data_IF_493106400635
#
_entry.id   IF_493106400635
#
_cell.length_a   1.000
_cell.length_b   1.000
_cell.length_c   1.000
_cell.angle_alpha   90.00
_cell.angle_beta   90.00
_cell.angle_gamma   90.00
#
_symmetry.space_group_name_H-M   'P 1'
#
loop_
_entity.id
_entity.type
_entity.pdbx_description
1 polymer ?
#
# COMPACT_ATOMS: atom_id res chain seq x y z
N UNK A 1 -14.35 0.81 9.91
CA UNK A 1 -14.89 1.52 11.73
C UNK A 1 -14.68 3.28 11.81
N UNK A 2 -15.45 3.42 12.97
CA UNK A 2 -15.52 4.70 13.26
C UNK A 2 -15.86 5.07 14.76
N UNK A 3 -15.00 5.08 15.48
CA UNK A 3 -14.96 5.12 16.90
C UNK A 3 -15.80 5.94 17.47
N UNK A 4 -16.35 6.96 16.50
CA UNK A 4 -16.55 8.57 17.30
C UNK A 4 -15.68 9.74 16.78
N UNK A 5 -14.85 9.24 15.79
CA UNK A 5 -13.94 10.69 15.36
C UNK A 5 -15.24 11.72 14.76
N UNK A 6 -14.70 12.78 14.81
CA UNK A 6 -14.98 13.94 14.92
C UNK A 6 -14.55 15.11 13.82
N UNK A 7 -14.85 16.25 13.57
CA UNK A 7 -13.85 17.56 12.78
C UNK A 7 -13.69 18.14 13.27
N UNK A 8 -13.99 17.88 15.11
CA UNK A 8 -13.50 18.62 16.78
C UNK A 8 -11.55 18.48 16.41
N UNK A 9 -11.42 19.52 17.36
CA UNK A 9 -9.82 19.43 17.43
C UNK A 9 -9.37 18.33 18.48
N UNK A 10 -8.62 17.61 18.37
CA UNK A 10 -8.52 16.31 19.25
C UNK A 10 -8.91 15.41 19.09
N UNK A 11 -10.17 15.44 18.38
CA UNK A 11 -11.22 14.33 17.79
C UNK A 11 -11.20 13.45 16.49
N UNK A 12 -10.14 14.11 15.72
CA UNK A 12 -9.95 13.61 14.22
C UNK A 12 -9.43 12.63 14.38
N UNK A 13 -9.64 11.72 12.93
CA UNK A 13 -8.81 10.47 12.51
C UNK A 13 -7.28 10.97 12.28
N UNK A 14 -7.35 9.61 13.49
CA UNK A 14 -5.52 10.09 13.38
C UNK A 14 -4.67 9.57 12.12
N UNK A 15 -5.17 8.88 11.51
CA UNK A 15 -4.53 8.92 9.89
C UNK A 15 -4.54 10.46 9.30
N UNK A 16 -5.70 10.93 9.36
CA UNK A 16 -5.63 12.62 8.64
C UNK A 16 -4.28 13.61 9.75
N UNK A 17 -4.71 13.89 11.06
CA UNK A 17 -3.91 14.31 11.32
C UNK A 17 -2.59 14.05 11.33
N UNK A 18 -1.95 12.87 11.15
CA UNK A 18 -0.64 12.59 11.33
C UNK A 18 -0.28 12.40 9.91
N UNK A 19 -0.99 12.18 8.86
CA UNK A 19 -0.39 12.07 7.14
C UNK A 19 -0.99 13.33 6.48
N UNK A 20 -1.81 13.38 6.78
CA UNK A 20 -2.75 14.73 6.06
C UNK A 20 -2.27 16.08 6.90
N UNK A 21 -3.56 17.16 7.05
CA UNK A 21 -3.21 18.18 8.06
C UNK A 21 -3.85 17.91 9.30
N UNK A 22 -3.25 18.63 10.26
CA UNK A 22 -3.70 18.70 11.76
C UNK A 22 -4.83 19.84 11.61
N UNK A 23 -5.46 19.67 12.51
CA UNK A 23 -7.04 21.25 12.76
C UNK A 23 -6.32 22.22 12.59
N UNK A 24 -5.07 22.57 12.59
CA UNK A 24 -4.45 23.92 12.41
C UNK A 24 -4.16 24.25 10.98
N UNK A 25 -4.15 23.51 10.23
CA UNK A 25 -3.68 23.07 8.87
C UNK A 25 -2.50 23.35 8.47
N UNK A 26 -1.11 22.54 9.76
CA UNK A 26 -0.22 22.46 9.87
C UNK A 26 0.20 20.91 9.13
N UNK A 27 0.89 20.78 8.17
CA UNK A 27 1.24 19.79 7.22
C UNK A 27 1.35 18.34 8.56
N UNK A 28 0.94 17.43 8.03
CA UNK A 28 1.24 16.00 8.80
C UNK A 28 2.55 15.76 8.27
N UNK A 29 2.80 14.39 8.18
CA UNK A 29 4.10 13.95 7.93
C UNK A 29 4.82 14.53 6.62
N UNK A 30 5.30 15.06 6.62
CA UNK A 30 5.88 15.39 5.36
C UNK A 30 6.91 14.69 4.74
N UNK A 31 7.55 13.74 6.01
CA UNK A 31 8.54 12.64 5.84
C UNK A 31 8.06 11.40 4.93
N UNK A 32 6.90 11.29 4.86
CA UNK A 32 6.05 10.05 4.46
C UNK A 32 6.32 10.19 2.84
N UNK A 33 6.81 9.79 1.86
CA UNK A 33 6.38 9.68 0.40
C UNK A 33 6.66 8.43 0.29
N UNK A 34 6.11 8.07 -1.45
CA UNK A 34 6.05 7.11 -2.07
C UNK A 34 6.96 6.86 -2.45
N UNK A 35 7.62 5.41 -2.33
CA UNK A 35 9.01 4.78 -3.10
C UNK A 35 8.54 4.75 -4.57
N UNK A 36 9.54 4.97 -5.56
CA UNK A 36 9.36 4.60 -7.40
C UNK A 36 9.04 3.50 -7.72
N UNK A 37 9.59 2.45 -6.52
CA UNK A 37 9.22 1.20 -6.85
C UNK A 37 7.71 0.91 -6.86
N UNK A 38 7.15 1.80 -5.87
CA UNK A 38 5.10 1.61 -5.71
C UNK A 38 4.03 2.66 -6.70
N UNK A 39 5.50 3.91 -7.11
CA UNK A 39 4.77 4.63 -8.17
C UNK A 39 4.79 4.10 -9.54
N UNK A 40 5.74 3.19 -9.72
CA UNK A 40 5.72 2.41 -10.69
C UNK A 40 4.82 1.79 -11.17
N UNK A 41 3.92 1.39 -10.02
CA UNK A 41 2.77 0.22 -10.00
C UNK A 41 1.69 1.29 -10.98
N UNK A 42 1.45 2.67 -11.00
CA UNK A 42 0.58 3.31 -11.58
C UNK A 42 1.28 4.13 -13.00
N UNK A 43 2.42 4.41 -12.82
CA UNK A 43 3.01 4.94 -14.32
C UNK A 43 3.11 4.53 -15.46
N UNK A 44 3.10 3.47 -15.71
CA UNK A 44 3.83 2.53 -16.91
C UNK A 44 4.93 1.78 -16.65
N UNK A 45 5.79 2.30 -15.63
CA UNK A 45 7.05 1.26 -15.17
C UNK A 45 7.25 0.11 -15.47
N UNK A 46 5.73 -0.66 -14.54
CA UNK A 46 5.34 -1.93 -14.38
C UNK A 46 4.38 -1.95 -14.91
N UNK A 47 3.13 -1.51 -14.06
CA UNK A 47 1.51 -1.05 -14.52
C UNK A 47 1.49 -0.03 -15.23
N UNK A 48 0.23 0.39 -15.84
CA UNK A 48 -0.32 1.52 -16.34
C UNK A 48 -1.51 1.64 -14.82
N UNK A 49 -2.23 2.42 -13.86
CA UNK A 49 -3.34 3.06 -13.54
C UNK A 49 -3.20 4.43 -13.56
N UNK A 50 -3.42 4.81 -13.87
CA UNK A 50 -3.70 6.52 -14.06
C UNK A 50 -5.06 6.72 -12.90
N UNK A 51 -6.00 6.03 -13.44
CA UNK A 51 -6.97 6.66 -12.20
C UNK A 51 -6.79 6.33 -10.86
N UNK A 52 -6.10 5.26 -9.93
CA UNK A 52 -5.64 5.02 -9.02
C UNK A 52 -4.66 5.98 -8.69
N UNK A 53 -3.41 6.56 -9.46
CA UNK A 53 -2.59 6.95 -9.30
C UNK A 53 -2.96 8.56 -9.06
N UNK A 54 -3.82 9.08 -9.82
CA UNK A 54 -4.66 10.53 -9.09
C UNK A 54 -5.15 9.91 -8.45
N UNK A 55 -5.73 9.40 -7.47
CA UNK A 55 -6.66 9.02 -6.45
C UNK A 55 -5.75 9.34 -5.50
N UNK A 56 -4.77 8.46 -5.41
CA UNK A 56 -3.56 8.46 -4.59
C UNK A 56 -2.40 9.79 -4.07
N UNK A 57 -1.77 10.23 -5.23
CA UNK A 57 -0.69 10.91 -5.40
C UNK A 57 -0.96 12.19 -5.61
N UNK A 58 -0.25 13.09 -4.59
CA UNK A 58 -0.17 14.57 -5.44
C UNK A 58 0.66 14.74 -6.22
N UNK A 59 -0.09 15.96 -7.34
CA UNK A 59 0.96 15.39 -8.72
C UNK A 59 1.30 14.71 -9.43
N UNK A 60 1.01 13.37 -9.49
CA UNK A 60 0.52 12.16 -10.28
C UNK A 60 0.57 12.94 -11.85
N UNK A 61 1.18 12.42 -13.05
CA UNK A 61 2.10 11.60 -12.99
C UNK A 61 3.79 11.79 -12.34
N UNK A 62 3.66 12.71 -11.82
CA UNK A 62 5.50 13.68 -11.48
C UNK A 62 5.94 12.47 -10.55
N UNK A 63 7.09 12.45 -10.67
CA UNK A 63 8.45 11.58 -9.81
C UNK A 63 9.01 12.43 -8.83
N UNK A 64 8.73 14.03 -8.89
CA UNK A 64 9.24 14.77 -8.25
C UNK A 64 8.62 14.51 -6.10
N UNK A 65 7.35 13.54 -6.18
CA UNK A 65 6.94 13.02 -4.57
C UNK A 65 7.77 11.86 -4.24
N UNK A 66 8.91 11.25 -5.26
CA UNK A 66 8.61 9.92 -4.87
C UNK A 66 10.49 10.32 -4.14
N UNK A 67 10.60 8.73 -3.55
CA UNK A 67 11.89 8.61 -3.36
C UNK A 67 12.36 7.19 -3.19
N UNK A 68 13.95 6.94 -2.67
CA UNK A 68 14.44 5.98 -3.22
C UNK A 68 14.96 5.41 -1.86
N UNK A 69 14.95 4.62 -0.79
CA UNK A 69 14.69 4.44 0.36
C UNK A 69 16.58 4.13 0.22
N UNK A 70 16.71 4.91 1.77
CA UNK A 70 18.45 5.02 1.28
C UNK A 70 19.37 5.82 0.46
N UNK A 71 18.54 6.56 -0.60
CA UNK A 71 19.48 6.78 -1.66
C UNK A 71 19.39 8.76 -1.28
N UNK A 72 20.17 8.85 -0.47
CA UNK A 72 21.08 10.43 0.14
C UNK A 72 20.85 11.63 -1.48
N UNK A 73 21.58 11.71 -2.48
CA UNK A 73 21.85 12.20 -3.88
C UNK A 73 20.50 12.41 -4.42
N UNK A 74 19.26 11.90 -3.54
CA UNK A 74 17.62 12.43 -4.03
C UNK A 74 17.06 13.46 -3.22
N UNK A 75 17.96 14.01 -2.50
CA UNK A 75 17.33 14.56 -1.80
C UNK A 75 15.97 14.27 -1.07
N UNK A 76 15.28 15.98 -0.16
CA UNK A 76 14.32 15.12 0.32
C UNK A 76 13.69 16.51 -1.13
N UNK A 77 12.11 15.77 -1.68
CA UNK A 77 11.50 15.97 -2.37
C UNK A 77 10.68 17.34 -1.94
N UNK A 78 10.79 18.56 -2.45
CA UNK A 78 10.12 19.62 -1.95
C UNK A 78 8.14 18.88 -1.81
N UNK A 79 7.99 19.27 -0.56
CA UNK A 79 6.75 18.69 -0.15
C UNK A 79 5.76 19.38 -0.47
N UNK A 80 4.59 18.73 -0.70
CA UNK A 80 3.14 19.40 -1.06
C UNK A 80 3.05 20.60 0.08
N UNK A 81 2.21 21.26 -0.23
CA UNK A 81 0.91 21.82 1.20
C UNK A 81 0.13 20.58 1.41
N UNK A 82 0.65 20.24 2.56
CA UNK A 82 -0.16 19.21 3.10
C UNK A 82 0.52 17.34 3.41
N UNK A 83 0.14 16.66 1.76
CA UNK A 83 0.32 15.72 1.77
C UNK A 83 1.09 15.13 0.27
N UNK A 84 1.96 14.27 0.42
CA UNK A 84 1.90 13.31 -0.40
C UNK A 84 1.00 12.25 -1.04
N UNK A 85 0.43 12.16 -0.45
CA UNK A 85 -0.82 10.97 -0.50
C UNK A 85 -1.85 11.57 -0.46
N UNK A 86 -2.55 12.70 -1.13
CA UNK A 86 -3.55 13.38 -1.28
C UNK A 86 -3.92 14.19 -2.71
N UNK A 87 -4.80 13.52 -3.25
CA UNK A 87 -4.99 13.97 -4.25
C UNK A 87 -5.03 15.59 -4.98
N UNK A 88 -4.07 16.03 -6.14
CA UNK A 88 -3.83 17.69 -5.92
C UNK A 88 -4.36 18.06 -7.36
N UNK A 89 -4.94 19.24 -7.52
CA UNK A 89 -4.15 20.20 -6.82
C UNK A 89 -5.65 21.35 -6.05
N UNK A 90 -7.00 20.52 -6.58
CA UNK A 90 -8.16 21.28 -5.98
C UNK A 90 -8.57 20.69 -4.89
N UNK A 91 -7.99 19.84 -3.75
CA UNK A 91 -8.67 19.67 -2.61
C UNK A 91 -9.33 20.78 -1.69
N UNK A 92 -10.42 19.92 -1.16
CA UNK A 92 -11.44 20.71 -0.59
C UNK A 92 -10.40 21.12 0.43
N UNK A 93 -11.06 22.66 1.57
CA UNK A 93 -10.39 22.75 2.65
C UNK A 93 -10.17 22.14 3.57
N UNK A 94 -8.66 22.00 4.34
CA UNK A 94 -8.14 20.84 4.78
C UNK A 94 -8.11 21.22 6.63
N UNK A 95 -8.46 22.57 6.79
CA UNK A 95 -7.98 22.94 7.85
C UNK A 95 -9.69 23.05 8.95
N UNK A 96 -9.62 22.77 10.11
CA UNK A 96 -10.52 23.12 11.43
C UNK A 96 -12.16 21.94 10.92
N UNK A 97 -13.01 22.65 11.48
CA UNK A 97 -14.34 21.57 10.89
C UNK A 97 -14.71 21.92 9.87
N UNK A 98 -14.26 22.59 8.90
CA UNK A 98 -14.89 22.92 7.99
C UNK A 98 -13.67 22.17 6.70
N UNK A 99 -12.89 21.38 7.02
CA UNK A 99 -12.21 19.91 6.15
C UNK A 99 -12.84 19.28 5.56
N UNK A 100 -12.99 19.35 4.26
CA UNK A 100 -13.66 18.84 3.33
C UNK A 100 -13.29 17.24 3.32
N UNK A 101 -13.98 16.22 2.57
CA UNK A 101 -13.68 14.79 2.53
C UNK A 101 -13.70 15.25 1.04
N UNK A 102 -12.42 13.79 1.07
CA UNK A 102 -11.89 13.51 -0.48
C UNK A 102 -11.76 11.96 -0.76
N UNK A 103 -11.47 11.83 -1.96
CA UNK A 103 -11.52 10.41 -2.84
C UNK A 103 -9.65 10.24 -2.11
N UNK A 104 -9.50 9.06 -2.78
CA UNK A 104 -7.81 8.23 -1.71
C UNK A 104 -8.37 7.78 -0.70
N UNK A 105 -7.01 7.90 0.13
CA UNK A 105 -6.77 7.01 1.33
C UNK A 105 -7.15 8.27 2.44
N UNK A 106 -6.43 9.40 2.44
CA UNK A 106 -7.33 10.25 3.45
C UNK A 106 -8.16 10.85 3.35
N UNK A 107 -9.58 10.34 3.69
CA UNK A 107 -10.91 10.71 2.78
C UNK A 107 -11.36 12.08 3.74
N UNK A 108 -10.96 12.47 5.01
CA UNK A 108 -11.21 13.42 5.75
C UNK A 108 -11.04 13.42 7.36
N UNK A 109 -11.40 14.47 8.33
CA UNK A 109 -10.80 14.17 9.50
C UNK A 109 -11.81 13.63 10.69
N UNK A 110 -12.89 12.96 9.65
CA UNK A 110 -13.97 12.23 10.49
C UNK A 110 -14.27 10.93 9.76
N UNK A 111 -13.36 10.36 9.49
CA UNK A 111 -13.32 9.32 7.75
C UNK A 111 -13.45 8.35 9.12
N UNK A 112 -13.81 7.03 9.02
CA UNK A 112 -13.70 5.70 9.92
C UNK A 112 -11.99 5.19 9.36
N UNK A 113 -11.20 4.24 10.50
CA UNK A 113 -10.43 3.71 10.35
C UNK A 113 -10.61 2.23 9.39
N UNK A 114 -10.19 1.79 8.41
CA UNK A 114 -10.82 0.39 7.79
C UNK A 114 -9.47 -0.23 8.44
N UNK A 115 -10.17 -1.39 9.03
CA UNK A 115 -9.47 -2.78 9.54
C UNK A 115 -9.08 -3.97 9.10
N UNK A 116 -10.25 -3.92 7.75
CA UNK A 116 -10.16 -4.78 6.30
C UNK A 116 -10.65 -4.22 5.39
N UNK A 117 -10.45 -4.21 4.49
CA UNK A 117 -11.54 -3.80 2.93
C UNK A 117 -11.74 -5.19 2.33
N UNK A 118 -13.17 -4.62 1.53
CA UNK A 118 -13.50 -5.56 0.63
C UNK A 118 -13.08 -6.27 -0.35
N UNK A 119 -12.03 -5.40 -0.71
CA UNK A 119 -10.77 -5.54 -2.16
C UNK A 119 -9.63 -6.51 -1.23
N UNK A 120 -9.26 -6.28 0.09
CA UNK A 120 -8.17 -7.55 0.34
C UNK A 120 -8.83 -8.71 1.19
N UNK A 121 -10.32 -8.19 1.41
CA UNK A 121 -11.06 -9.93 1.84
C UNK A 121 -11.27 -10.84 0.47
N UNK A 122 -11.29 -9.98 -0.62
CA UNK A 122 -11.29 -10.81 -2.33
C UNK A 122 -9.99 -11.41 -2.52
N UNK A 123 -9.19 -10.76 -1.97
CA UNK A 123 -7.97 -11.06 -2.27
C UNK A 123 -7.29 -12.57 -1.54
N UNK A 124 -7.68 -12.36 -0.42
CA UNK A 124 -8.02 -13.70 0.61
C UNK A 124 -8.54 -14.65 -0.01
N UNK A 125 -10.09 -14.38 -0.62
CA UNK A 125 -10.38 -15.55 -1.11
C UNK A 125 -10.21 -16.26 -2.36
N UNK A 126 -9.47 -15.43 -2.84
CA UNK A 126 -8.25 -15.78 -4.56
C UNK A 126 -7.60 -16.65 -4.04
N UNK A 127 -6.69 -16.44 -2.89
CA UNK A 127 -5.73 -17.17 -2.66
C UNK A 127 -6.38 -18.37 -2.01
N UNK A 128 -7.43 -18.34 -1.22
CA UNK A 128 -7.63 -19.87 -0.86
C UNK A 128 -8.59 -20.46 -1.45
N UNK A 129 -9.44 -20.15 -2.81
CA UNK A 129 -9.40 -20.64 -4.14
C UNK A 129 -8.67 -21.38 -5.00
N UNK A 130 -7.33 -20.46 -4.71
CA UNK A 130 -6.36 -20.72 -5.64
C UNK A 130 -5.77 -22.86 -5.06
N UNK A 131 -5.59 -22.33 -3.87
CA UNK A 131 -5.43 -23.32 -3.07
C UNK A 131 -6.36 -24.47 -2.86
N UNK A 132 -7.67 -24.42 -3.39
CA UNK A 132 -9.14 -25.32 -3.38
C UNK A 132 -9.43 -25.40 -1.25
N UNK A 133 -9.01 -24.67 -0.79
CA UNK A 133 -9.51 -24.58 0.74
C UNK A 133 -11.13 -24.26 0.66
N UNK A 134 -11.62 -22.85 -0.47
CA UNK A 134 -12.87 -22.54 -0.30
C UNK A 134 -13.18 -22.83 -2.17
N UNK A 135 -14.56 -23.54 -2.30
CA UNK A 135 -14.92 -23.42 -3.76
C UNK A 135 -16.33 -22.90 -3.92
N UNK A 136 -16.52 -21.49 -2.85
CA UNK A 136 -17.90 -20.82 -3.23
C UNK A 136 -17.67 -19.74 -4.23
N UNK A 137 -16.54 -19.22 -4.62
CA UNK A 137 -15.43 -18.36 -5.25
C UNK A 137 -14.85 -18.64 -6.27
N UNK A 138 -14.54 -18.52 -7.42
CA UNK A 138 -13.23 -19.23 -8.32
C UNK A 138 -12.28 -18.29 -8.26
N UNK A 139 -11.16 -18.39 -8.31
CA UNK A 139 -10.04 -17.67 -7.72
C UNK A 139 -9.49 -16.50 -8.56
N UNK A 140 -9.99 -16.66 -10.11
CA UNK A 140 -10.33 -15.72 -10.81
C UNK A 140 -11.64 -14.72 -10.69
N UNK A 141 -12.85 -14.89 -10.21
CA UNK A 141 -13.91 -14.25 -10.01
C UNK A 141 -13.25 -13.04 -8.70
N UNK A 142 -12.97 -14.07 -7.91
CA UNK A 142 -12.62 -13.17 -6.55
C UNK A 142 -11.24 -12.47 -6.81
N UNK A 143 -10.29 -12.88 -7.37
CA UNK A 143 -9.26 -11.29 -8.41
C UNK A 143 -10.25 -10.40 -9.05
N UNK A 144 -10.35 -10.84 -9.49
CA UNK A 144 -11.43 -9.78 -10.62
C UNK A 144 -12.08 -8.77 -9.81
N UNK A 145 -13.42 -9.50 -8.48
CA UNK A 145 -13.63 -8.48 -7.52
C UNK A 145 -12.67 -7.58 -6.83
N UNK A 146 -11.53 -8.54 -6.18
CA UNK A 146 -10.38 -7.72 -5.40
C UNK A 146 -9.79 -6.45 -6.33
N UNK A 147 -9.55 -6.52 -7.94
CA UNK A 147 -9.25 -5.35 -8.36
C UNK A 147 -10.23 -4.01 -8.26
N UNK A 148 -12.07 -4.76 -8.68
CA UNK A 148 -13.25 -3.73 -8.89
C UNK A 148 -13.07 -2.96 -7.26
N UNK A 149 -12.93 -3.74 -6.35
CA UNK A 149 -13.41 -2.81 -4.98
C UNK A 149 -12.19 -2.06 -4.45
N UNK A 150 -10.87 -2.51 -4.95
CA UNK A 150 -10.08 -1.26 -4.95
C UNK A 150 -10.23 -0.19 -5.35
N UNK A 151 -10.61 -0.03 -6.56
CA UNK A 151 -11.17 1.22 -7.33
C UNK A 151 -12.43 1.70 -6.55
N UNK A 152 -13.35 1.19 -6.15
CA UNK A 152 -14.45 1.30 -5.02
C UNK A 152 -13.88 2.27 -4.20
N UNK A 153 -13.22 1.33 -3.17
CA UNK A 153 -12.69 2.02 -1.94
C UNK A 153 -12.28 3.71 -2.26
N UNK A 154 -11.12 3.65 -3.18
CA UNK A 154 -10.32 4.66 -3.56
C UNK A 154 -11.33 6.08 -4.13
N UNK A 155 -12.24 5.40 -4.42
CA UNK A 155 -13.25 6.51 -5.54
C UNK A 155 -14.46 6.24 -4.34
N UNK A 156 -14.63 6.27 -3.04
CA UNK A 156 -15.69 6.31 -2.31
C UNK A 156 -15.51 7.20 -1.29
N UNK A 157 -15.90 8.51 -0.82
CA UNK A 157 -16.26 9.27 0.21
C UNK A 157 -15.89 8.74 1.63
N UNK A 158 -16.26 9.31 2.54
CA UNK A 158 -16.46 8.69 3.86
C UNK A 158 -17.80 8.38 4.26
N UNK A 159 -18.96 8.38 3.79
CA UNK A 159 -20.12 8.35 3.98
C UNK A 159 -20.45 6.92 2.99
N UNK A 160 -18.88 6.59 2.21
CA UNK A 160 -19.68 5.57 0.96
C UNK A 160 -20.09 5.48 -0.48
N UNK A 161 -20.62 7.18 -0.99
CA UNK A 161 -20.68 7.62 -1.77
C UNK A 161 -19.35 7.54 -2.56
N UNK A 162 -20.00 6.70 -4.04
CA UNK A 162 -19.10 6.66 -4.93
C UNK A 162 -18.70 7.91 -5.53
N UNK A 163 -17.43 8.86 -6.01
CA UNK A 163 -17.33 9.60 -7.00
C UNK A 163 -17.23 9.32 -8.20
N UNK A 164 -18.20 9.31 -9.25
CA UNK A 164 -17.68 8.74 -10.63
C UNK A 164 -18.35 7.31 -11.24
N UNK A 165 -17.22 7.11 -12.23
CA UNK A 165 -17.73 5.36 -12.01
C UNK A 165 -16.53 4.73 -11.98
N UNK A 166 -16.14 3.94 -10.99
CA UNK A 166 -15.09 2.77 -10.13
C UNK A 166 -15.22 2.12 -11.30
N UNK A 167 -15.85 1.14 -11.49
CA UNK A 167 -16.22 0.33 -12.18
C UNK A 167 -15.81 0.48 -13.60
N UNK A 168 -15.88 0.97 -14.08
CA UNK A 168 -15.32 1.87 -15.37
C UNK A 168 -13.53 2.27 -15.30
N UNK A 169 -13.76 2.53 -14.45
CA UNK A 169 -11.98 2.92 -14.45
C UNK A 169 -11.22 1.45 -14.28
N UNK A 170 -11.79 0.42 -13.38
CA UNK A 170 -11.20 -0.48 -13.37
C UNK A 170 -11.25 -1.20 -14.74
N UNK A 171 -12.61 -1.27 -15.19
CA UNK A 171 -12.38 -2.06 -16.67
C UNK A 171 -11.18 -1.26 -17.88
N UNK A 172 -10.89 -0.44 -17.76
CA UNK A 172 -10.10 0.27 -18.59
C UNK A 172 -8.61 0.08 -18.15
N UNK A 173 -8.47 0.25 -16.40
CA UNK A 173 -7.17 -0.15 -16.07
C UNK A 173 -6.83 -1.95 -16.57
N UNK A 174 -7.64 -2.94 -16.64
CA UNK A 174 -7.89 -4.67 -16.90
C UNK A 174 -7.39 -4.36 -18.47
N UNK A 175 -7.97 -3.44 -19.63
CA UNK A 175 -7.70 -3.42 -20.61
C UNK A 175 -6.26 -2.71 -20.89
N UNK A 176 -5.89 -1.27 -20.40
CA UNK A 176 -4.65 -0.66 -20.28
C UNK A 176 -3.11 -2.13 -19.90
N UNK A 177 -3.81 -3.30 -19.41
CA UNK A 177 -2.97 -3.50 -18.56
C UNK A 177 -3.18 -5.37 -19.38
N UNK A 178 -4.11 -5.52 -20.39
CA UNK A 178 -4.24 -6.99 -20.76
C UNK A 178 -3.25 -7.31 -21.40
N UNK A 179 -1.94 -7.18 -21.20
CA UNK A 179 -0.79 -8.49 -21.73
C UNK A 179 0.28 -8.72 -20.31
N UNK A 180 -0.09 -8.20 -19.28
CA UNK A 180 0.40 -8.50 -17.98
C UNK A 180 -0.23 -9.64 -16.66
N UNK A 181 0.25 -10.93 -16.74
CA UNK A 181 -0.30 -12.01 -15.87
C UNK A 181 -0.81 -11.44 -14.49
N UNK A 182 -0.32 -10.33 -13.98
CA UNK A 182 -0.62 -9.89 -12.88
C UNK A 182 -2.15 -8.63 -12.82
N UNK A 183 -2.48 -8.81 -13.77
CA UNK A 183 -4.00 -8.18 -14.30
C UNK A 183 -4.85 -9.02 -14.74
N UNK A 184 -4.48 -9.27 -16.21
CA UNK A 184 -5.14 -10.89 -16.93
C UNK A 184 -4.26 -11.91 -16.00
N UNK A 185 -5.76 -12.38 -15.17
CA UNK A 185 -5.06 -13.76 -14.58
C UNK A 185 -5.50 -15.04 -15.85
N UNK A 186 -5.83 -14.68 -17.01
CA UNK A 186 -5.42 -16.19 -17.73
C UNK A 186 -4.12 -16.20 -18.28
N UNK A 187 -3.65 -15.61 -18.47
CA UNK A 187 -2.20 -15.40 -18.52
C UNK A 187 -0.93 -15.53 -17.53
N UNK A 188 -1.60 -16.03 -16.38
CA UNK A 188 -1.16 -16.64 -15.10
C UNK A 188 -1.15 -18.31 -15.15
N UNK A 189 -0.32 -19.01 -15.91
CA UNK A 189 -0.35 -20.16 -16.45
C UNK A 189 -0.04 -21.19 -14.72
N UNK A 190 0.73 -21.27 -14.14
CA UNK A 190 1.07 -21.37 -12.87
C UNK A 190 0.19 -20.87 -11.70
N UNK A 191 0.39 -22.15 -10.92
CA UNK A 191 0.48 -21.45 -9.66
C UNK A 191 0.75 -20.22 -8.60
N UNK A 192 2.15 -20.54 -8.89
CA UNK A 192 2.97 -19.23 -8.37
C UNK A 192 3.03 -18.13 -9.35
N UNK A 193 2.61 -17.75 -10.45
CA UNK A 193 2.18 -16.82 -11.10
C UNK A 193 0.68 -16.40 -10.85
N UNK A 194 -0.64 -17.00 -10.67
CA UNK A 194 -1.64 -16.96 -10.01
C UNK A 194 -1.35 -16.66 -8.58
N UNK A 195 -0.39 -16.89 -7.96
CA UNK A 195 -0.18 -16.23 -6.34
C UNK A 195 0.56 -14.76 -6.67
N UNK A 196 1.29 -14.73 -7.60
CA UNK A 196 1.87 -13.85 -7.85
C UNK A 196 1.49 -12.19 -8.16
N UNK A 197 0.26 -12.77 -9.10
CA UNK A 197 -0.69 -11.84 -9.58
C UNK A 197 -1.69 -11.53 -8.37
N UNK A 198 -2.30 -12.30 -7.11
CA UNK A 198 -3.24 -12.26 -6.77
C UNK A 198 -2.31 -11.05 -5.30
N UNK A 199 -1.30 -11.30 -4.90
CA UNK A 199 -0.38 -11.02 -3.78
C UNK A 199 -0.06 -9.96 -4.29
N UNK A 200 0.40 -9.31 -5.74
CA UNK A 200 0.59 -7.73 -6.19
C UNK A 200 -0.70 -7.20 -5.87
N UNK A 201 -1.69 -7.26 -6.46
CA UNK A 201 -2.76 -6.66 -6.42
C UNK A 201 -3.14 -6.32 -5.21
N UNK A 202 -3.02 -7.47 -3.97
CA UNK A 202 -3.43 -6.93 -2.83
C UNK A 202 -2.51 -6.09 -2.17
N UNK A 203 -1.51 -5.94 -2.58
CA UNK A 203 -0.52 -5.28 -2.16
C UNK A 203 -0.30 -3.42 -2.89
N UNK A 204 -1.17 -3.47 -4.22
CA UNK A 204 -1.77 -2.61 -4.64
C UNK A 204 -3.05 -1.66 -3.83
N UNK A 205 -4.06 -2.23 -3.33
CA UNK A 205 -5.00 -2.12 -3.06
C UNK A 205 -4.52 -1.74 -1.89
N UNK A 206 -3.90 -2.10 -0.74
CA UNK A 206 -3.58 -1.99 0.66
C UNK A 206 -2.33 -0.69 0.51
N UNK A 207 -2.05 -0.04 -0.74
CA UNK A 207 -0.84 0.79 -0.17
C UNK A 207 -1.32 2.43 0.04
N UNK A 208 -0.75 2.32 1.56
CA UNK A 208 -1.62 3.72 2.45
C UNK A 208 -2.93 2.81 3.03
N UNK A 209 -3.41 2.03 3.28
CA UNK A 209 -4.71 0.93 3.50
C UNK A 209 -3.94 0.57 4.78
N UNK A 210 -3.24 -0.61 4.43
CA UNK A 210 -3.02 -1.42 5.55
C UNK A 210 -1.30 -2.15 5.00
N UNK A 211 -0.54 -1.20 5.86
CA UNK A 211 0.48 -1.85 4.91
C UNK A 211 1.48 -2.60 5.52
N UNK A 212 0.91 -3.16 6.55
CA UNK A 212 1.29 -4.78 7.61
C UNK A 212 0.73 -6.08 7.31
N UNK A 213 0.04 -5.98 6.37
CA UNK A 213 -0.62 -6.59 5.96
C UNK A 213 0.44 -6.82 4.64
N UNK A 214 0.79 -5.98 3.77
CA UNK A 214 1.39 -5.68 2.49
C UNK A 214 2.89 -6.66 2.89
N UNK A 215 3.28 -6.05 3.94
CA UNK A 215 4.48 -6.61 4.83
C UNK A 215 4.79 -8.05 5.12
N UNK A 216 3.73 -8.62 5.51
CA UNK A 216 3.54 -10.25 5.76
C UNK A 216 3.26 -11.22 5.00
N UNK A 217 2.51 -10.25 4.12
CA UNK A 217 2.23 -11.07 2.45
C UNK A 217 3.82 -11.64 1.74
N UNK A 218 4.61 -10.21 2.02
CA UNK A 218 5.93 -10.44 1.37
C UNK A 218 6.67 -11.55 2.00
N UNK A 219 6.92 -11.25 2.95
CA UNK A 219 7.64 -12.49 3.88
C UNK A 219 7.39 -13.32 3.80
N UNK A 220 6.09 -14.03 3.44
CA UNK A 220 5.46 -15.18 3.51
C UNK A 220 5.82 -15.82 2.13
N UNK A 221 5.36 -15.13 0.65
CA UNK A 221 5.39 -15.16 -1.01
C UNK A 221 6.47 -15.04 -1.42
N UNK A 222 7.04 -13.69 -1.49
CA UNK A 222 8.13 -12.97 -1.57
C UNK A 222 7.79 -12.09 -3.01
N UNK A 223 6.13 -12.04 -2.70
CA UNK A 223 5.50 -11.12 -4.02
C UNK A 223 5.01 -9.29 -2.98
N UNK A 224 5.31 -8.27 -3.84
CA UNK A 224 5.43 -8.75 -5.30
C UNK A 224 7.03 -8.72 -5.62
N UNK A 225 7.17 -9.30 -6.86
CA UNK A 225 8.78 -9.67 -6.80
C UNK A 225 9.71 -8.10 -6.86
N UNK A 226 10.69 -8.82 -6.21
CA UNK A 226 12.14 -7.15 -5.74
C UNK A 226 13.27 -7.71 -7.17
N UNK A 227 13.50 -7.03 -7.56
CA UNK A 227 14.81 -7.19 -7.97
C UNK A 227 16.04 -5.93 -7.76
N UNK A 228 17.01 -7.09 -6.99
CA UNK A 228 18.87 -6.29 -6.15
C UNK A 228 19.63 -6.08 -6.69
N UNK A 229 19.45 -6.92 -8.38
CA UNK A 229 21.25 -7.38 -8.18
C UNK A 229 21.73 -6.00 -9.10
N UNK A 230 23.31 -6.25 -9.18
CA UNK A 230 23.48 -4.60 -10.09
C UNK A 230 23.31 -4.41 -11.29
N UNK A 231 22.70 -2.97 -11.61
CA UNK A 231 22.14 -2.26 -12.09
C UNK A 231 20.72 -2.44 -12.40
N UNK A 232 20.09 -2.82 -11.15
CA UNK A 232 18.59 -2.98 -11.10
C UNK A 232 18.21 -1.52 -10.68
N UNK A 233 16.99 -0.92 -11.69
CA UNK A 233 16.56 0.37 -11.17
C UNK A 233 15.53 0.42 -10.01
N UNK A 234 15.63 2.01 -10.20
CA UNK A 234 14.40 2.57 -8.71
C UNK A 234 12.76 2.15 -8.58
N UNK A 235 12.67 1.37 -9.84
CA UNK A 235 11.51 1.22 -9.94
C UNK A 235 11.27 -0.78 -9.22
N UNK A 236 12.59 -1.34 -9.62
CA UNK A 236 12.44 -2.45 -9.17
C UNK A 236 12.81 -3.16 -7.58
N UNK A 237 13.02 -2.11 -6.90
CA UNK A 237 13.18 -2.64 -5.37
C UNK A 237 12.57 -1.20 -4.57
N UNK A 238 12.07 -1.64 -3.55
CA UNK A 238 11.79 -0.34 -2.69
C UNK A 238 12.90 -0.95 -1.61
N UNK A 239 13.70 -1.95 -1.58
CA UNK A 239 14.85 -1.66 -0.34
C UNK A 239 15.78 -0.52 -0.81
N UNK A 240 16.04 -0.48 0.89
CA UNK A 240 17.26 0.72 1.46
C UNK A 240 18.60 0.66 0.35
N UNK A 241 18.92 1.28 -0.52
CA UNK A 241 20.58 1.12 -0.97
C UNK A 241 21.42 1.28 0.38
N UNK A 242 21.19 1.36 1.50
CA UNK A 242 21.42 1.95 2.43
C UNK A 242 22.02 0.10 3.99
N UNK A 243 21.09 -1.30 3.07
CA UNK A 243 20.84 -1.83 3.70
C UNK A 243 22.02 -2.98 4.31
N UNK A 244 21.95 -3.43 5.33
CA UNK A 244 22.81 -4.38 5.64
C UNK A 244 22.27 -5.56 5.66
N UNK A 245 21.45 -6.15 5.43
CA UNK A 245 20.92 -7.43 4.97
C UNK A 245 21.78 -7.94 4.05
N UNK A 246 21.99 -9.25 4.34
CA UNK A 246 22.92 -10.36 3.48
C UNK A 246 21.43 -10.90 2.38
N UNK A 247 20.60 -10.46 2.92
CA UNK A 247 19.10 -11.48 2.13
C UNK A 247 19.40 -11.09 0.65
N UNK A 248 19.10 -11.92 -0.45
CA UNK A 248 19.12 -11.48 -2.22
C UNK A 248 18.45 -10.31 -1.92
N UNK A 249 16.56 -10.16 -1.28
CA UNK A 249 16.24 -9.43 -1.56
C UNK A 249 16.21 -7.72 -0.43
N UNK A 250 17.65 -7.37 0.16
CA UNK A 250 18.13 -6.71 0.83
C UNK A 250 17.21 -5.85 2.18
N UNK A 251 15.80 -6.71 2.54
CA UNK A 251 14.90 -6.56 3.63
C UNK A 251 15.25 -7.21 4.40
N UNK A 252 14.48 -7.20 5.94
CA UNK A 252 14.79 -7.71 7.22
C UNK A 252 13.56 -9.08 7.09
N UNK A 253 13.94 -10.15 7.72
CA UNK A 253 12.98 -10.87 7.97
C UNK A 253 12.17 -10.66 9.27
N UNK A 254 11.93 -10.25 9.95
CA UNK A 254 11.93 -9.99 11.18
C UNK A 254 11.93 -8.85 11.56
N UNK A 255 10.99 -8.12 13.34
CA UNK A 255 10.82 -7.44 14.09
C UNK A 255 11.99 -8.44 15.25
N UNK A 256 13.01 -8.02 15.93
CA UNK A 256 13.34 -8.30 17.04
C UNK A 256 12.94 -7.95 18.30
N UNK A 257 12.89 -8.72 19.20
CA UNK A 257 12.19 -8.67 20.72
C UNK A 257 12.38 -7.57 21.59
N UNK A 258 12.00 -6.63 21.94
CA UNK A 258 12.24 -5.10 22.49
C UNK A 258 13.31 -5.10 23.88
N UNK A 259 13.99 -4.85 23.62
CA UNK A 259 15.42 -4.36 24.81
C UNK A 259 14.72 -4.74 26.33
N UNK A 260 13.41 -4.57 26.44
CA UNK A 260 13.19 -4.57 27.46
C UNK A 260 12.50 -5.80 27.94
N UNK A 261 12.19 -6.78 27.29
CA UNK A 261 12.67 -8.47 27.01
C UNK A 261 13.77 -8.66 27.56
N UNK A 262 14.68 -8.53 26.79
CA UNK A 262 15.76 -8.77 27.31
C UNK A 262 16.50 -8.15 28.74
N UNK A 263 15.56 -7.16 29.50
CA UNK A 263 16.24 -6.96 30.62
C UNK A 263 15.41 -7.56 31.76
N UNK A 264 14.17 -7.86 31.18
CA UNK A 264 12.97 -7.93 32.21
C UNK A 264 12.54 -9.31 32.10
N UNK A 265 12.84 -9.86 31.41
CA UNK A 265 12.63 -12.00 30.94
C UNK A 265 13.50 -12.58 30.63
N UNK A 266 15.30 -12.56 30.67
CA UNK A 266 16.30 -12.49 30.04
C UNK A 266 16.44 -14.31 29.73
N UNK A 267 16.19 -15.14 30.83
CA UNK A 267 15.75 -16.56 30.52
C UNK A 267 14.81 -17.00 29.13
N UNK A 268 13.71 -16.24 29.07
CA UNK A 268 13.08 -16.95 28.21
C UNK A 268 13.20 -15.89 26.88
N UNK A 269 13.85 -15.08 26.77
CA UNK A 269 14.02 -14.40 25.18
C UNK A 269 15.29 -15.35 24.10
N UNK A 270 14.72 -15.74 23.26
CA UNK A 270 15.14 -16.35 22.50
C UNK A 270 16.63 -15.60 22.09
N UNK A 271 18.01 -16.28 22.15
CA UNK A 271 19.07 -15.79 21.93
C UNK A 271 19.85 -15.75 20.45
N UNK A 272 20.70 -14.75 20.12
CA UNK A 272 21.49 -14.89 18.57
C UNK A 272 20.33 -14.60 17.62
N UNK A 273 18.97 -13.82 17.61
CA UNK A 273 18.34 -13.75 16.64
C UNK A 273 18.93 -12.49 15.85
N UNK A 274 18.80 -13.07 14.29
CA UNK A 274 19.03 -12.23 13.62
C UNK A 274 18.01 -11.29 12.68
N UNK A 275 17.88 -9.71 12.77
CA UNK A 275 16.36 -9.77 11.85
C UNK A 275 16.85 -9.37 10.58
N UNK A 276 17.73 -10.66 9.72
CA UNK A 276 18.08 -10.58 8.76
C UNK A 276 18.00 -12.64 8.27
N UNK A 277 18.12 -13.14 9.09
CA UNK A 277 18.58 -14.43 8.48
C UNK A 277 17.37 -15.53 9.87
N UNK A 278 17.00 -15.08 10.90
CA UNK A 278 16.22 -15.53 12.08
C UNK A 278 14.94 -15.56 11.56
N UNK A 279 14.41 -16.64 10.51
CA UNK A 279 13.00 -16.66 9.87
C UNK A 279 11.88 -17.06 10.59
N UNK A 280 10.99 -16.28 10.69
CA UNK A 280 9.83 -16.71 11.73
C UNK A 280 8.92 -18.06 10.84
N UNK A 281 8.61 -18.80 11.14
CA UNK A 281 7.69 -19.98 11.04
C UNK A 281 7.44 -20.35 9.20
N UNK A 282 6.64 -19.28 9.00
CA UNK A 282 5.79 -18.85 7.82
C UNK A 282 6.70 -18.19 7.08
N UNK A 283 7.45 -17.80 7.11
CA UNK A 283 8.37 -16.68 6.38
C UNK A 283 9.09 -17.60 5.62
N UNK A 284 9.44 -16.86 3.94
CA UNK A 284 10.55 -17.39 3.12
C UNK A 284 12.00 -16.61 3.04
#
# INVERSE_FOLDING_TARGET
VNPGYTRDNGRQNPKWSSWGWSYTGTSGNKAWMPTFFAHGFYTGQKLVDSSRGKALFYNYPSVTSCNQLGNESLGVASSPDGSFWFPAPAGPLRVGTSAGNSIGVLKGPDAGLPLITASESYFIQAEAALYGIISSITAQAAFDNGINHSFNYLYSLPNKTLVGNPSALAATYKVDNVSSHLVNFNLALTTEQKLEAIITQKWIALNMVNCDQSWNDYRRTLYPKLNNAAGATKYETFASLKSESTRPDKLPTRILYPSSEGTYNPTNVPKGLSPFTSLIFWAK
#
